data_IF_083080908518
#
_entry.id   IF_083080908518
#
_cell.length_a   1.000
_cell.length_b   1.000
_cell.length_c   1.000
_cell.angle_alpha   90.00
_cell.angle_beta   90.00
_cell.angle_gamma   90.00
#
_symmetry.space_group_name_H-M   'P 1'
#
loop_
_entity.id
_entity.type
_entity.pdbx_description
1 polymer ?
#
# COMPACT_ATOMS: atom_id res chain seq x y z
N UNK A 1 -20.15 2.68 10.22
CA UNK A 1 -20.04 3.74 9.34
C UNK A 1 -19.28 3.09 8.63
N UNK A 2 -19.96 3.45 7.07
CA UNK A 2 -19.23 3.15 6.08
C UNK A 2 -18.91 4.07 5.31
N UNK A 3 -17.35 3.68 5.19
CA UNK A 3 -16.67 4.52 4.94
C UNK A 3 -16.25 4.61 3.19
N UNK A 4 -16.06 5.46 2.25
CA UNK A 4 -15.85 5.53 0.68
C UNK A 4 -14.41 5.50 0.56
N UNK A 5 -13.77 4.96 -0.47
CA UNK A 5 -12.58 4.82 -0.68
C UNK A 5 -12.49 5.10 -2.20
N UNK A 6 -11.91 6.51 -2.77
CA UNK A 6 -11.79 6.98 -3.84
C UNK A 6 -10.86 6.98 -4.47
N UNK A 7 -10.45 6.38 -5.55
CA UNK A 7 -8.85 6.07 -6.17
C UNK A 7 -8.83 6.65 -7.33
N UNK A 8 -7.40 7.23 -7.54
CA UNK A 8 -7.48 8.62 -8.60
C UNK A 8 -6.05 7.69 -9.47
N UNK A 9 -5.92 7.15 -10.16
CA UNK A 9 -4.67 6.73 -11.11
C UNK A 9 -4.11 7.95 -12.00
N UNK A 10 -2.59 7.83 -12.07
CA UNK A 10 -2.07 8.73 -13.05
C UNK A 10 -1.71 7.58 -14.50
N UNK A 11 -2.16 7.84 -15.23
CA UNK A 11 -2.44 7.35 -16.52
C UNK A 11 -1.17 7.78 -17.11
N UNK A 12 -0.52 6.81 -17.65
CA UNK A 12 1.08 7.04 -18.43
C UNK A 12 0.58 6.93 -19.40
N UNK A 13 1.12 8.32 -20.23
CA UNK A 13 0.73 8.79 -21.91
C UNK A 13 1.53 8.47 -22.77
N UNK A 14 2.93 8.71 -22.51
CA UNK A 14 4.15 8.54 -23.61
C UNK A 14 5.19 7.54 -22.75
N UNK A 15 5.00 5.93 -22.55
CA UNK A 15 5.73 5.04 -21.56
C UNK A 15 6.61 5.14 -22.86
N UNK A 16 6.86 4.61 -24.15
CA UNK A 16 7.41 4.16 -24.71
C UNK A 16 8.92 5.58 -25.23
N UNK A 17 8.04 6.67 -24.90
CA UNK A 17 9.50 7.67 -24.71
C UNK A 17 10.29 7.48 -23.71
N UNK A 18 9.53 7.82 -22.42
CA UNK A 18 9.82 7.03 -20.86
C UNK A 18 11.05 6.35 -21.08
N UNK A 19 10.88 5.29 -21.80
CA UNK A 19 12.03 3.86 -21.41
C UNK A 19 13.23 4.52 -22.44
N UNK A 20 13.19 5.15 -23.19
CA UNK A 20 13.76 5.76 -24.01
C UNK A 20 14.46 7.22 -23.49
N UNK A 21 13.94 7.64 -22.12
CA UNK A 21 14.41 8.70 -21.31
C UNK A 21 13.81 10.11 -21.07
N UNK A 22 12.90 10.30 -21.68
CA UNK A 22 11.87 11.26 -21.55
C UNK A 22 11.26 11.54 -20.45
N UNK A 23 10.60 13.21 -19.86
CA UNK A 23 10.35 12.93 -18.85
C UNK A 23 8.91 12.27 -19.37
N UNK A 24 8.04 11.46 -18.04
CA UNK A 24 6.93 10.73 -18.05
C UNK A 24 6.02 12.17 -17.77
N UNK A 25 4.90 11.58 -18.94
CA UNK A 25 3.75 12.40 -19.34
C UNK A 25 1.99 11.82 -18.57
N UNK A 26 1.71 12.17 -17.38
CA UNK A 26 0.78 11.26 -16.84
C UNK A 26 -0.54 12.06 -17.00
N UNK A 27 -1.81 11.97 -16.99
CA UNK A 27 -2.75 12.17 -17.08
C UNK A 27 -3.83 11.92 -15.52
N UNK A 28 -4.52 12.55 -14.85
CA UNK A 28 -5.48 11.82 -13.71
C UNK A 28 -6.86 10.94 -14.67
N UNK A 29 -6.92 9.86 -13.64
CA UNK A 29 -8.16 9.17 -14.05
C UNK A 29 -9.26 8.76 -13.06
N UNK A 30 -9.91 9.12 -12.81
CA UNK A 30 -10.71 8.63 -11.71
C UNK A 30 -11.60 9.82 -11.29
N UNK A 31 -13.06 9.72 -10.50
CA UNK A 31 -12.29 8.34 -9.36
C UNK A 31 -12.84 7.15 -9.96
N UNK A 32 -12.20 6.50 -9.05
CA UNK A 32 -12.89 5.13 -8.66
C UNK A 32 -13.38 4.55 -7.45
N UNK A 33 -15.00 4.57 -7.39
CA UNK A 33 -14.75 4.56 -5.29
C UNK A 33 -15.59 3.56 -5.28
N UNK A 34 -15.13 2.51 -4.17
CA UNK A 34 -15.70 2.10 -3.60
C UNK A 34 -16.08 2.16 -2.12
N UNK A 35 -17.41 1.55 -1.53
CA UNK A 35 -17.31 1.55 0.36
C UNK A 35 -16.50 0.54 0.38
N UNK A 36 -15.75 0.95 1.73
CA UNK A 36 -15.44 0.07 2.46
C UNK A 36 -15.99 -0.33 3.59
N UNK A 37 -15.66 -1.50 4.08
CA UNK A 37 -16.66 -2.20 5.30
C UNK A 37 -15.51 -2.74 6.21
N UNK A 38 -15.44 -1.84 7.59
CA UNK A 38 -14.38 -2.86 8.34
C UNK A 38 -15.20 -3.86 9.44
N UNK A 39 -14.63 -4.78 9.22
CA UNK A 39 -14.82 -5.92 10.36
C UNK A 39 -13.82 -6.18 11.33
N UNK A 40 -14.10 -5.93 12.71
CA UNK A 40 -13.18 -6.37 13.81
C UNK A 40 -13.37 -7.65 14.20
N UNK A 41 -12.81 -8.80 14.77
CA UNK A 41 -12.64 -9.90 15.43
C UNK A 41 -12.38 -9.90 16.93
N UNK A 42 -13.01 -10.12 17.54
CA UNK A 42 -12.25 -10.20 19.19
C UNK A 42 -11.48 -11.56 19.19
N UNK A 43 -10.75 -11.27 19.83
CA UNK A 43 -9.62 -12.27 20.04
C UNK A 43 -9.89 -12.54 21.76
N UNK A 44 -9.23 -11.93 22.41
CA UNK A 44 -9.72 -11.98 23.63
C UNK A 44 -9.88 -10.39 24.05
N UNK A 45 -10.63 -10.63 25.93
CA UNK A 45 -10.20 -9.28 26.59
C UNK A 45 -9.49 -9.78 27.82
N UNK A 46 -8.82 -8.45 28.37
CA UNK A 46 -8.09 -8.86 29.81
C UNK A 46 -8.60 -8.07 30.48
N UNK A 47 -9.43 -8.47 31.83
CA UNK A 47 -9.97 -7.34 32.48
C UNK A 47 -8.68 -6.55 33.80
N UNK A 48 -8.30 -7.23 33.99
CA UNK A 48 -6.88 -6.67 35.43
C UNK A 48 -6.50 -5.88 33.92
N UNK A 49 -5.65 -5.90 32.75
CA UNK A 49 -4.85 -4.43 32.02
C UNK A 49 -6.10 -4.03 31.68
N UNK A 50 -7.41 -4.17 31.72
CA UNK A 50 -7.92 -3.16 30.71
C UNK A 50 -7.75 -3.10 29.38
N UNK A 51 -7.35 -4.05 28.69
CA UNK A 51 -7.32 -4.31 27.31
C UNK A 51 -8.03 -5.57 26.27
N UNK A 52 -8.60 -5.01 25.09
CA UNK A 52 -9.19 -5.81 24.35
C UNK A 52 -8.35 -5.89 23.32
N UNK A 53 -7.98 -7.18 22.84
CA UNK A 53 -7.49 -7.66 21.62
C UNK A 53 -8.37 -8.14 20.53
N UNK A 54 -7.84 -7.55 19.38
CA UNK A 54 -9.10 -7.85 17.77
C UNK A 54 -8.29 -7.61 16.56
N UNK A 55 -8.75 -8.92 15.78
CA UNK A 55 -7.63 -8.47 14.35
C UNK A 55 -9.24 -7.86 13.40
N UNK A 56 -8.66 -7.28 12.52
CA UNK A 56 -9.61 -6.55 11.38
C UNK A 56 -9.29 -6.84 9.97
N UNK A 57 -10.36 -6.62 9.33
CA UNK A 57 -10.59 -6.93 7.82
C UNK A 57 -11.50 -6.24 7.00
N UNK A 58 -10.81 -5.71 5.79
CA UNK A 58 -11.73 -4.32 5.00
C UNK A 58 -12.22 -5.02 3.73
N UNK A 59 -12.98 -4.90 3.51
CA UNK A 59 -13.77 -5.25 2.40
C UNK A 59 -14.53 -4.12 1.34
N UNK A 60 -14.09 -4.08 -0.01
CA UNK A 60 -14.39 -3.00 -0.81
C UNK A 60 -15.00 -3.72 -1.44
N UNK A 61 -16.24 -2.46 -2.23
CA UNK A 61 -17.49 -3.02 -2.51
C UNK A 61 -17.59 -1.95 -3.85
N UNK A 62 -17.05 -1.78 -5.19
CA UNK A 62 -17.69 -0.81 -6.21
C UNK A 62 -18.58 -0.69 -6.09
N UNK A 63 -18.88 0.97 -6.13
CA UNK A 63 -20.12 1.90 -6.54
C UNK A 63 -19.99 2.76 -7.64
N UNK A 64 -20.87 2.19 -8.63
CA UNK A 64 -20.73 2.83 -9.95
C UNK A 64 -21.36 3.70 -10.11
N UNK A 65 -22.55 3.95 -8.76
CA UNK A 65 -23.06 5.80 -9.09
C UNK A 65 -22.51 6.40 -8.88
N UNK A 66 -21.62 6.03 -7.37
CA UNK A 66 -20.13 7.53 -7.27
C UNK A 66 -19.32 7.67 -8.04
N UNK A 67 -18.67 6.48 -8.64
CA UNK A 67 -17.90 6.75 -9.46
C UNK A 67 -18.20 7.34 -11.42
N UNK A 68 -19.27 7.82 -11.33
CA UNK A 68 -20.11 8.66 -12.44
C UNK A 68 -19.80 7.75 -13.65
N UNK A 69 -18.72 8.02 -14.39
CA UNK A 69 -18.31 7.73 -15.38
C UNK A 69 -17.43 6.63 -15.57
N UNK A 70 -16.45 6.45 -14.65
CA UNK A 70 -15.70 5.41 -14.25
C UNK A 70 -16.18 4.13 -14.36
N UNK A 71 -15.56 3.22 -14.40
CA UNK A 71 -15.68 1.97 -13.82
C UNK A 71 -14.93 1.36 -13.80
N UNK A 72 -14.49 0.31 -12.72
CA UNK A 72 -13.38 -0.67 -12.32
C UNK A 72 -13.15 -1.76 -13.10
N UNK A 73 -13.89 -1.75 -14.44
CA UNK A 73 -13.26 -2.08 -15.60
C UNK A 73 -12.28 -2.08 -16.67
N UNK A 74 -12.42 -1.18 -16.60
CA UNK A 74 -11.44 0.54 -16.77
C UNK A 74 -9.82 0.04 -17.35
N UNK A 75 -9.17 0.07 -18.28
CA UNK A 75 -7.72 0.51 -18.12
C UNK A 75 -7.63 1.35 -17.96
N UNK A 76 -6.15 1.41 -17.32
CA UNK A 76 -5.06 2.15 -17.29
C UNK A 76 -3.38 1.85 -17.26
N UNK A 77 -2.51 2.69 -18.32
CA UNK A 77 -1.01 1.80 -18.77
C UNK A 77 -0.52 2.68 -16.68
N UNK A 78 0.26 2.22 -16.23
CA UNK A 78 0.82 2.05 -15.08
C UNK A 78 2.57 1.41 -15.03
N UNK A 79 3.25 1.78 -14.10
CA UNK A 79 4.50 1.40 -14.04
C UNK A 79 4.24 -0.28 -13.31
N UNK A 80 4.80 -0.97 -14.00
CA UNK A 80 4.54 -2.50 -14.16
C UNK A 80 5.39 -2.44 -12.08
N UNK A 81 4.92 -2.32 -11.33
CA UNK A 81 5.04 -2.24 -9.88
C UNK A 81 5.89 -3.59 -9.81
N UNK A 82 5.23 -4.39 -9.57
CA UNK A 82 5.91 -5.95 -8.96
C UNK A 82 7.59 -6.01 -10.13
N UNK A 83 7.45 -5.84 -11.03
CA UNK A 83 8.69 -5.59 -11.61
C UNK A 83 10.06 -4.84 -11.17
N UNK A 84 9.52 -3.58 -11.00
CA UNK A 84 9.95 -2.66 -10.58
C UNK A 84 10.98 -2.64 -9.25
N UNK A 85 9.87 -3.70 -8.42
CA UNK A 85 9.83 -3.57 -7.11
C UNK A 85 11.09 -4.76 -6.36
N UNK A 86 10.70 -6.01 -7.52
CA UNK A 86 12.05 -7.15 -8.07
C UNK A 86 13.46 -7.10 -8.24
N UNK A 87 13.21 -6.02 -8.85
CA UNK A 87 14.68 -5.34 -9.53
C UNK A 87 15.33 -4.45 -8.34
N UNK A 88 14.48 -3.85 -7.59
CA UNK A 88 14.83 -3.14 -6.20
C UNK A 88 15.63 -3.96 -5.33
N UNK A 89 15.03 -5.03 -5.07
CA UNK A 89 15.12 -5.71 -4.15
C UNK A 89 16.76 -6.62 -4.65
N UNK A 90 16.37 -7.24 -6.01
CA UNK A 90 17.78 -7.62 -6.23
C UNK A 90 18.78 -6.86 -6.27
N UNK A 91 18.96 -5.34 -6.27
CA UNK A 91 19.85 -4.81 -6.54
C UNK A 91 20.45 -4.47 -5.30
N UNK A 92 19.47 -4.93 -4.09
CA UNK A 92 20.05 -4.69 -2.83
C UNK A 92 21.04 -6.29 -2.12
N UNK A 93 20.73 -7.38 -2.78
CA UNK A 93 21.69 -8.27 -2.69
C UNK A 93 22.62 -8.53 -3.73
N UNK A 94 23.04 -7.60 -4.50
CA UNK A 94 24.32 -7.46 -5.04
C UNK A 94 23.48 -7.03 -6.80
N UNK A 95 24.83 -6.62 -7.02
CA UNK A 95 24.98 -6.18 -9.00
C UNK A 95 24.98 -8.05 -9.57
N UNK A 96 25.34 -8.78 -8.89
CA UNK A 96 25.44 -10.29 -9.75
C UNK A 96 23.96 -11.35 -9.89
N UNK A 97 23.33 -10.69 -8.89
CA UNK A 97 21.80 -11.21 -8.79
C UNK A 97 21.10 -10.27 -10.07
N UNK A 98 21.47 -9.20 -10.18
CA UNK A 98 20.91 -8.46 -11.35
C UNK A 98 20.95 -8.76 -12.75
N UNK A 99 22.07 -9.34 -13.46
CA UNK A 99 22.95 -9.67 -13.91
C UNK A 99 22.35 -11.24 -14.46
N UNK A 100 21.74 -12.03 -13.33
CA UNK A 100 21.14 -13.39 -13.45
C UNK A 100 19.85 -13.03 -13.80
N UNK A 101 19.28 -11.68 -13.68
CA UNK A 101 18.17 -11.59 -13.92
C UNK A 101 17.63 -10.93 -15.05
N UNK A 102 18.75 -10.26 -15.66
CA UNK A 102 18.84 -9.84 -16.76
C UNK A 102 18.15 -10.18 -18.03
N UNK A 103 18.29 -11.72 -18.34
CA UNK A 103 18.61 -12.53 -19.20
C UNK A 103 17.23 -13.07 -19.18
N UNK A 104 16.47 -13.73 -17.70
CA UNK A 104 15.19 -13.98 -17.40
C UNK A 104 13.73 -13.21 -17.24
N UNK A 105 14.01 -12.04 -17.46
CA UNK A 105 13.22 -11.01 -17.45
C UNK A 105 11.97 -11.34 -18.05
N UNK A 106 12.07 -11.78 -19.27
CA UNK A 106 10.69 -12.11 -19.92
C UNK A 106 9.60 -13.45 -19.43
N UNK A 107 10.97 -14.72 -18.85
CA UNK A 107 10.37 -15.52 -18.35
C UNK A 107 9.62 -15.68 -17.32
N UNK A 108 9.86 -14.71 -15.74
CA UNK A 108 9.73 -13.95 -14.67
C UNK A 108 8.17 -13.30 -15.06
N UNK A 109 8.16 -11.90 -15.56
CA UNK A 109 7.02 -11.37 -15.72
C UNK A 109 5.98 -11.76 -17.02
N UNK A 110 6.39 -12.97 -17.48
CA UNK A 110 5.85 -13.35 -19.12
C UNK A 110 5.40 -12.03 -20.11
N UNK A 111 3.97 -11.68 -20.43
CA UNK A 111 3.21 -10.52 -20.96
C UNK A 111 3.83 -9.39 -20.22
N UNK A 112 4.27 -9.15 -19.15
CA UNK A 112 4.56 -7.98 -18.74
C UNK A 112 6.25 -7.91 -18.41
N UNK A 113 6.69 -8.24 -19.85
CA UNK A 113 8.08 -7.74 -19.73
C UNK A 113 8.17 -6.64 -19.79
N UNK A 114 7.52 -5.55 -19.94
CA UNK A 114 7.88 -4.20 -20.39
C UNK A 114 7.73 -3.22 -19.15
N UNK A 115 8.48 -2.45 -18.88
CA UNK A 115 8.40 -1.14 -17.64
C UNK A 115 6.63 -0.17 -17.13
N UNK A 116 6.13 -0.36 -18.33
CA UNK A 116 5.17 0.12 -17.97
C UNK A 116 4.15 -0.87 -18.58
N UNK A 117 2.64 -1.19 -18.29
CA UNK A 117 1.28 -1.93 -18.13
C UNK A 117 0.03 -1.54 -18.42
N UNK A 118 -0.34 -1.91 -19.29
CA UNK A 118 -1.83 -1.62 -19.71
C UNK A 118 -2.76 -2.43 -18.57
N UNK A 119 -3.25 -2.59 -17.94
CA UNK A 119 -3.91 -3.20 -16.77
C UNK A 119 -5.50 -3.01 -16.33
N UNK A 120 -6.37 -3.60 -16.11
CA UNK A 120 -7.49 -3.20 -15.68
C UNK A 120 -7.51 -2.97 -14.15
N UNK A 121 -8.26 -1.56 -14.47
CA UNK A 121 -8.28 -1.09 -12.51
C UNK A 121 -8.30 -1.89 -11.61
N UNK A 122 -9.90 -2.97 -11.83
CA UNK A 122 -9.90 -4.09 -10.17
C UNK A 122 -8.63 -5.28 -10.49
N UNK A 123 -8.56 -5.52 -11.59
CA UNK A 123 -7.11 -6.02 -11.40
C UNK A 123 -5.90 -5.61 -10.69
N UNK A 124 -5.63 -4.74 -10.79
CA UNK A 124 -4.75 -3.92 -10.45
C UNK A 124 -4.92 -3.48 -8.91
N UNK A 125 -6.27 -2.65 -8.44
CA UNK A 125 -6.35 -2.92 -7.35
C UNK A 125 -6.68 -4.11 -6.42
N UNK A 126 -7.80 -5.05 -6.67
CA UNK A 126 -7.73 -6.33 -6.14
C UNK A 126 -7.88 -7.81 -6.33
N UNK A 127 -8.28 -7.74 -7.99
CA UNK A 127 -8.05 -8.97 -8.32
C UNK A 127 -6.95 -9.40 -8.66
N UNK A 128 -6.06 -9.21 -8.96
CA UNK A 128 -4.86 -9.56 -9.07
C UNK A 128 -4.02 -9.50 -10.53
N UNK A 129 -2.79 -8.53 -11.07
CA UNK A 129 -2.11 -9.07 -11.93
C UNK A 129 -1.27 -10.11 -11.70
N UNK A 130 -1.02 -11.21 -12.86
CA UNK A 130 -0.50 -12.43 -12.63
C UNK A 130 0.74 -12.15 -13.74
N UNK A 131 1.50 -12.48 -12.89
CA UNK A 131 3.17 -12.72 -12.80
C UNK A 131 3.71 -14.51 -12.35
N UNK A 132 5.54 -14.68 -12.47
CA UNK A 132 5.64 -15.57 -12.30
C UNK A 132 5.03 -17.21 -12.70
N UNK A 133 4.40 -16.77 -13.97
CA UNK A 133 3.35 -17.98 -14.62
C UNK A 133 4.71 -19.58 -14.86
N UNK A 134 4.84 -20.40 -14.16
CA UNK A 134 5.64 -21.69 -14.18
C UNK A 134 5.22 -22.21 -15.43
N UNK A 135 6.37 -21.96 -16.30
CA UNK A 135 6.50 -22.76 -17.70
C UNK A 135 8.19 -23.35 -17.65
N UNK A 136 8.65 -24.51 -18.22
CA UNK A 136 9.46 -25.38 -18.75
C UNK A 136 10.24 -24.09 -19.85
N UNK A 137 11.61 -23.33 -19.09
CA UNK A 137 12.41 -22.69 -19.65
C UNK A 137 13.81 -22.66 -18.84
N UNK A 138 14.65 -22.60 -19.39
CA UNK A 138 16.17 -22.52 -19.38
C UNK A 138 16.39 -21.33 -18.07
N UNK A 139 15.29 -20.25 -17.49
CA UNK A 139 15.38 -19.65 -16.24
C UNK A 139 14.76 -20.40 -15.37
N UNK A 140 13.99 -21.31 -15.11
CA UNK A 140 13.50 -21.99 -13.90
C UNK A 140 13.78 -21.80 -12.76
N UNK A 141 15.06 -22.02 -12.61
CA UNK A 141 15.69 -22.07 -11.20
C UNK A 141 15.58 -20.89 -10.49
N UNK A 142 16.15 -19.39 -11.50
CA UNK A 142 16.09 -18.07 -11.24
C UNK A 142 14.56 -17.95 -10.95
N UNK A 143 13.98 -17.91 -12.26
CA UNK A 143 12.35 -17.48 -11.75
C UNK A 143 11.77 -18.21 -10.22
N UNK A 144 12.26 -19.46 -9.96
CA UNK A 144 11.77 -19.84 -9.03
C UNK A 144 11.97 -19.12 -7.59
N UNK A 145 13.68 -18.87 -7.23
CA UNK A 145 14.10 -17.77 -6.64
C UNK A 145 13.77 -16.53 -6.11
N UNK A 146 13.15 -16.17 -7.38
CA UNK A 146 12.26 -14.44 -7.55
C UNK A 146 11.29 -14.52 -6.96
N UNK A 147 10.60 -16.00 -7.54
CA UNK A 147 9.19 -16.14 -7.44
C UNK A 147 8.51 -16.19 -5.75
N UNK A 148 10.02 -16.90 -5.02
CA UNK A 148 9.66 -17.04 -4.00
C UNK A 148 10.15 -16.11 -2.61
N UNK A 149 10.92 -15.07 -3.17
CA UNK A 149 10.96 -13.97 -2.81
C UNK A 149 9.55 -12.91 -2.73
N UNK A 150 9.52 -13.19 -4.07
CA UNK A 150 7.95 -12.26 -4.36
C UNK A 150 6.79 -12.86 -3.81
N UNK A 151 6.76 -13.93 -3.19
CA UNK A 151 5.18 -14.73 -2.55
C UNK A 151 5.45 -14.36 -1.46
N UNK A 152 6.75 -14.20 -0.49
CA UNK A 152 6.61 -13.69 1.02
C UNK A 152 5.73 -12.38 1.22
N UNK A 153 5.50 -11.36 0.07
CA UNK A 153 5.04 -9.92 -0.02
C UNK A 153 3.82 -9.70 0.43
N UNK A 154 2.94 -9.44 1.20
CA UNK A 154 1.21 -8.85 1.74
C UNK A 154 1.00 -8.80 0.40
N UNK A 155 1.57 -7.98 -0.43
CA UNK A 155 0.45 -7.33 -1.81
C UNK A 155 0.50 -8.79 -3.07
N UNK A 156 1.26 -9.88 -2.76
CA UNK A 156 1.35 -10.94 -3.71
C UNK A 156 0.77 -12.22 -3.20
N UNK A 157 -0.10 -12.48 -4.15
CA UNK A 157 -0.74 -14.32 -3.51
C UNK A 157 -0.64 -15.04 -4.46
N UNK A 158 -0.10 -16.34 -3.72
CA UNK A 158 -0.08 -17.46 -5.07
C UNK A 158 -1.10 -18.18 -5.41
N UNK A 159 -1.25 -18.36 -6.13
CA UNK A 159 -2.63 -19.36 -7.02
C UNK A 159 -2.15 -20.38 -6.93
N UNK A 160 -3.42 -21.55 -6.91
CA UNK A 160 -3.50 -23.08 -7.19
C UNK A 160 -2.03 -23.77 -8.07
N UNK A 161 -2.31 -23.00 -9.31
CA UNK A 161 -0.74 -23.63 -10.25
C UNK A 161 0.42 -22.98 -9.99
N UNK A 162 0.44 -22.35 -8.83
CA UNK A 162 2.10 -22.23 -8.12
C UNK A 162 2.33 -20.53 -9.13
N UNK A 163 1.44 -19.93 -9.78
CA UNK A 163 1.79 -18.61 -10.19
C UNK A 163 1.43 -17.46 -9.17
N UNK A 164 1.74 -16.28 -9.26
CA UNK A 164 1.90 -15.45 -8.18
C UNK A 164 0.75 -14.34 -9.12
N UNK A 165 -0.03 -13.52 -8.45
CA UNK A 165 -0.69 -12.46 -8.55
C UNK A 165 -0.20 -10.68 -7.97
N UNK A 166 -0.10 -9.88 -8.19
CA UNK A 166 0.19 -8.62 -7.18
C UNK A 166 -1.44 -7.68 -7.68
N UNK A 167 -1.75 -7.70 -6.40
CA UNK A 167 -2.75 -6.28 -6.41
C UNK A 167 -1.98 -5.31 -5.30
N UNK A 168 -2.56 -4.19 -4.98
CA UNK A 168 -2.51 -2.95 -4.36
C UNK A 168 -3.16 -3.49 -2.68
N UNK A 169 -4.77 -3.62 -3.10
CA UNK A 169 -5.27 -3.77 -2.08
C UNK A 169 -5.55 -4.80 -1.33
N UNK A 170 -5.65 -6.07 -2.05
CA UNK A 170 -6.36 -7.76 -1.84
C UNK A 170 -5.85 -7.94 -0.50
N UNK A 171 -5.00 -7.78 -0.02
CA UNK A 171 -4.33 -8.03 1.13
C UNK A 171 -5.07 -7.82 2.61
N UNK A 172 -5.98 -6.63 2.54
CA UNK A 172 -6.63 -5.88 3.33
C UNK A 172 -7.96 -6.99 3.45
N UNK A 173 -8.27 -7.42 2.16
CA UNK A 173 -9.64 -8.39 2.38
C UNK A 173 -9.37 -9.78 2.50
N UNK A 174 -8.50 -10.31 1.98
CA UNK A 174 -7.72 -11.42 2.14
C UNK A 174 -7.50 -11.75 3.82
N UNK A 175 -6.50 -11.36 4.35
CA UNK A 175 -5.90 -11.55 5.87
C UNK A 175 -6.08 -10.33 6.58
N UNK A 176 -6.04 -10.62 7.74
CA UNK A 176 -6.44 -9.26 9.08
C UNK A 176 -4.58 -8.96 8.92
N UNK A 177 -4.82 -6.87 9.06
CA UNK A 177 -3.92 -6.54 9.20
C UNK A 177 -3.17 -6.59 10.47
N UNK A 178 -3.60 -7.76 11.13
CA UNK A 178 -2.63 -7.87 12.68
C UNK A 178 -3.43 -7.98 13.50
N UNK A 179 -2.44 -8.53 14.85
CA UNK A 179 -3.25 -8.70 16.36
C UNK A 179 -2.88 -6.99 17.16
N UNK A 180 -4.20 -6.45 16.67
CA UNK A 180 -3.91 -5.06 17.80
C UNK A 180 -4.49 -5.76 19.30
N UNK A 181 -3.88 -4.97 20.01
CA UNK A 181 -4.51 -5.13 21.75
C UNK A 181 -4.58 -3.39 22.14
N UNK A 182 -5.89 -3.00 22.14
CA UNK A 182 -5.86 -1.54 22.78
C UNK A 182 -6.79 -1.46 24.02
N UNK A 183 -6.41 -0.36 24.84
CA UNK A 183 -7.25 -0.33 26.14
C UNK A 183 -8.65 0.25 25.68
N UNK A 184 -9.43 -0.82 26.85
CA UNK A 184 -11.08 -0.22 26.37
C UNK A 184 -11.29 0.78 27.24
N UNK A 185 -10.81 1.65 27.89
CA UNK A 185 -11.38 2.70 28.77
C UNK A 185 -12.03 2.57 29.83
N UNK A 186 -12.24 1.03 30.48
CA UNK A 186 -13.24 1.48 31.40
C UNK A 186 -12.62 1.95 32.98
N UNK A 187 -11.12 1.60 32.84
CA UNK A 187 -10.09 1.93 34.54
C UNK A 187 -9.76 3.43 34.10
N UNK A 188 -9.56 3.79 33.11
CA UNK A 188 -9.26 5.26 32.63
C UNK A 188 -9.77 5.68 31.22
N UNK A 189 -10.93 6.45 31.02
CA UNK A 189 -11.25 6.97 29.74
C UNK A 189 -10.24 7.59 29.25
N UNK A 190 -9.24 8.24 29.93
CA UNK A 190 -8.19 9.01 28.81
C UNK A 190 -7.29 8.07 28.29
N UNK A 191 -7.62 6.84 28.56
CA UNK A 191 -6.92 5.52 27.50
C UNK A 191 -7.54 4.97 26.30
N UNK A 192 -8.93 5.48 26.26
CA UNK A 192 -9.73 4.71 25.30
C UNK A 192 -9.11 4.64 23.71
N UNK A 193 -9.42 3.11 23.32
CA UNK A 193 -8.49 2.72 22.44
C UNK A 193 -7.00 3.23 21.74
N UNK A 194 -6.41 3.65 22.86
CA UNK A 194 -4.86 3.26 22.87
C UNK A 194 -4.35 2.45 22.82
N UNK A 195 -4.14 2.24 21.24
CA UNK A 195 -3.21 0.96 20.63
C UNK A 195 -2.18 0.53 21.93
N UNK A 196 -1.84 -0.58 22.69
CA UNK A 196 -1.02 -0.78 23.40
C UNK A 196 0.25 -1.66 22.69
N UNK A 197 0.04 -2.73 22.04
CA UNK A 197 0.89 -3.89 21.09
C UNK A 197 0.09 -3.69 19.92
N UNK A 198 0.89 -4.29 18.50
CA UNK A 198 0.72 -4.63 17.32
C UNK A 198 1.22 -6.05 17.65
N UNK A 199 0.86 -6.82 16.98
CA UNK A 199 1.54 -8.60 16.99
C UNK A 199 2.03 -8.55 18.26
N UNK A 200 1.59 -9.19 18.88
CA UNK A 200 2.37 -9.30 20.89
C UNK A 200 3.39 -8.29 20.63
N UNK A 201 3.55 -7.10 20.02
CA UNK A 201 4.85 -6.22 19.99
C UNK A 201 4.46 -5.30 20.17
N UNK A 202 5.48 -3.70 21.36
CA UNK A 202 5.22 -2.48 21.32
C UNK A 202 6.22 -1.39 20.12
N UNK A 203 6.60 -2.39 19.24
CA UNK A 203 7.67 -1.94 18.45
C UNK A 203 7.81 -2.14 17.10
N UNK A 204 7.74 -1.66 16.02
CA UNK A 204 8.14 -2.27 14.82
C UNK A 204 9.40 -2.34 14.56
N UNK A 205 9.62 -2.93 13.48
CA UNK A 205 10.79 -3.14 12.91
C UNK A 205 11.62 -2.18 11.73
N UNK A 206 10.75 -1.42 11.33
CA UNK A 206 10.98 -0.77 10.14
C UNK A 206 11.96 0.46 9.96
N UNK A 207 12.15 0.76 10.92
CA UNK A 207 12.80 2.32 10.78
C UNK A 207 14.07 2.02 11.47
N UNK A 208 14.49 0.19 11.27
CA UNK A 208 16.18 -0.27 12.35
C UNK A 208 17.47 0.64 11.61
N UNK A 209 17.15 1.40 10.56
CA UNK A 209 18.43 2.26 10.25
C UNK A 209 18.75 3.29 10.64
N UNK A 210 17.64 3.64 11.40
CA UNK A 210 17.74 4.62 12.53
C UNK A 210 18.35 4.44 14.01
N UNK A 211 18.49 3.27 14.18
CA UNK A 211 18.87 2.53 15.26
C UNK A 211 17.70 1.87 16.02
N UNK A 212 18.50 1.02 17.20
CA UNK A 212 17.83 -0.40 17.62
C UNK A 212 16.57 0.00 18.26
N UNK A 213 16.51 1.49 19.09
CA UNK A 213 15.65 2.16 19.81
C UNK A 213 14.88 3.53 18.90
N UNK A 214 14.88 3.25 17.78
CA UNK A 214 14.01 4.68 17.28
C UNK A 214 12.94 5.33 17.52
N UNK A 215 12.60 6.75 17.86
CA UNK A 215 11.02 6.56 18.29
C UNK A 215 10.18 6.50 16.73
N UNK A 216 10.50 6.51 15.97
CA UNK A 216 9.72 5.59 14.67
C UNK A 216 9.54 4.47 14.71
N UNK A 217 9.85 3.99 15.39
CA UNK A 217 9.10 2.02 15.48
C UNK A 217 8.48 2.14 16.53
N UNK A 218 8.16 3.32 17.07
CA UNK A 218 7.29 2.82 18.37
C UNK A 218 5.86 2.65 17.58
N UNK A 219 4.97 1.83 18.76
CA UNK A 219 3.48 1.75 18.40
C UNK A 219 2.79 1.79 19.28
N UNK A 220 2.34 3.47 19.10
CA UNK A 220 1.67 4.66 19.43
C UNK A 220 0.53 5.32 19.29
N UNK A 221 -0.87 5.71 19.65
CA UNK A 221 -1.38 6.04 19.39
C UNK A 221 -3.29 5.76 19.21
N UNK A 222 -3.83 6.28 18.46
CA UNK A 222 -5.38 5.09 18.18
C UNK A 222 -5.27 4.93 16.78
N UNK A 223 -6.12 3.87 16.20
CA UNK A 223 -6.34 3.34 15.03
C UNK A 223 -7.18 4.41 14.15
N UNK A 224 -7.42 5.60 14.84
CA UNK A 224 -8.05 6.52 13.80
C UNK A 224 -9.72 6.24 14.29
N UNK A 225 -10.72 5.15 14.57
CA UNK A 225 -11.71 4.86 14.65
C UNK A 225 -12.24 5.72 15.94
N UNK A 226 -11.91 6.00 17.26
CA UNK A 226 -12.32 6.21 18.11
C UNK A 226 -10.90 7.18 19.04
N UNK A 227 -11.68 7.95 19.64
CA UNK A 227 -10.52 8.82 20.86
C UNK A 227 -11.02 8.93 22.24
N UNK A 228 -10.47 9.12 23.17
CA UNK A 228 -10.94 9.68 24.29
C UNK A 228 -11.94 10.75 24.26
N UNK A 229 -12.53 10.81 25.25
CA UNK A 229 -13.78 11.73 25.58
C UNK A 229 -12.80 12.96 26.07
N UNK A 230 -13.80 14.21 26.46
CA UNK A 230 -13.13 15.69 26.42
C UNK A 230 -12.09 16.40 26.28
N UNK A 231 -12.02 15.77 25.00
CA UNK A 231 -11.51 17.03 24.17
C UNK A 231 -11.14 18.14 24.13
N UNK A 232 -9.72 18.93 24.06
CA UNK A 232 -9.44 20.19 23.78
C UNK A 232 -8.99 20.81 22.65
N UNK A 233 -8.91 22.06 22.78
CA UNK A 233 -7.74 22.74 21.30
C UNK A 233 -6.55 22.43 21.36
N UNK A 234 -6.07 22.24 22.76
CA UNK A 234 -4.77 21.73 22.71
C UNK A 234 -4.19 20.25 22.64
N UNK A 235 -5.56 19.56 22.26
CA UNK A 235 -5.12 17.94 21.74
C UNK A 235 -4.33 17.98 21.64
N UNK A 236 -3.45 16.99 21.47
CA UNK A 236 -2.36 16.28 20.43
C UNK A 236 -3.07 14.57 20.23
N UNK A 237 -3.50 14.67 19.44
CA UNK A 237 -3.71 13.05 18.42
C UNK A 237 -2.82 12.43 17.45
N UNK A 238 -2.70 10.97 18.36
CA UNK A 238 -1.97 10.05 17.60
C UNK A 238 -2.43 9.25 17.52
N UNK A 239 -2.03 8.75 15.45
CA UNK A 239 -2.61 8.32 14.93
C UNK A 239 -1.81 7.70 14.62
N UNK A 240 -1.65 5.41 14.62
CA UNK A 240 -1.13 4.94 14.33
C UNK A 240 -1.80 4.11 12.72
N UNK A 241 -1.17 4.35 11.53
CA UNK A 241 -1.70 3.99 10.56
C UNK A 241 -0.78 3.00 9.78
N UNK A 242 -1.18 1.76 9.29
CA UNK A 242 0.14 0.97 9.31
C UNK A 242 0.41 0.90 7.81
N UNK A 243 -0.65 1.47 7.17
CA UNK A 243 -0.26 1.83 5.47
C UNK A 243 0.68 2.78 5.35
N UNK A 244 1.13 3.94 6.42
CA UNK A 244 2.20 5.20 5.94
C UNK A 244 3.45 4.43 6.94
N UNK A 245 4.31 4.52 6.00
CA UNK A 245 5.62 3.83 6.33
C UNK A 245 6.81 5.10 5.26
N UNK A 246 6.94 6.04 5.50
CA UNK A 246 7.70 7.56 4.63
C UNK A 246 9.09 7.67 4.28
N UNK A 247 8.90 7.80 3.58
CA UNK A 247 10.06 8.63 3.02
C UNK A 247 9.65 10.04 1.44
N UNK A 248 10.26 11.21 1.87
CA UNK A 248 9.71 12.14 1.28
C UNK A 248 10.19 12.68 -0.14
N UNK A 249 9.07 13.22 -0.82
CA UNK A 249 9.74 13.02 -2.16
C UNK A 249 9.51 14.55 -2.54
N UNK A 250 10.22 15.22 -3.01
CA UNK A 250 10.53 16.34 -4.11
C UNK A 250 9.28 16.74 -5.71
N UNK A 251 8.77 17.59 -6.14
CA UNK A 251 8.15 17.72 -7.64
C UNK A 251 6.71 17.56 -7.70
N UNK A 252 5.33 17.35 -6.81
CA UNK A 252 4.26 18.05 -6.96
C UNK A 252 3.66 19.25 -6.53
N UNK A 253 2.51 19.83 -7.49
CA UNK A 253 2.02 21.15 -6.66
C UNK A 253 0.52 20.90 -6.17
N UNK A 254 0.94 21.20 -4.87
CA UNK A 254 0.37 20.54 -3.58
C UNK A 254 -0.99 21.67 -3.43
N UNK A 255 -2.10 21.32 -3.81
CA UNK A 255 -3.68 22.61 -3.15
C UNK A 255 -3.63 22.01 -1.83
N UNK A 256 -3.64 22.83 -0.92
CA UNK A 256 -3.73 22.39 0.80
C UNK A 256 -5.56 22.17 0.74
N UNK A 257 -6.32 22.67 0.02
CA UNK A 257 -7.22 22.52 0.43
C UNK A 257 -7.89 21.07 -0.38
N UNK A 258 -7.48 20.63 -1.56
CA UNK A 258 -7.85 19.46 -1.84
C UNK A 258 -6.59 17.95 -1.32
N UNK A 259 -5.87 18.52 -0.78
CA UNK A 259 -4.34 17.75 -0.45
C UNK A 259 -4.48 17.07 1.02
N UNK A 260 -4.69 18.03 1.88
CA UNK A 260 -5.05 17.75 3.06
C UNK A 260 -6.06 16.76 3.99
N UNK A 261 -5.08 15.88 4.87
CA UNK A 261 -5.81 15.11 5.49
C UNK A 261 -6.36 15.51 6.99
N UNK A 262 -7.84 15.73 7.12
CA UNK A 262 -8.23 16.05 8.36
C UNK A 262 -9.42 15.38 8.89
N UNK A 263 -9.38 15.46 9.89
CA UNK A 263 -10.36 14.88 10.84
C UNK A 263 -11.46 15.35 11.99
N UNK A 264 -12.76 15.41 11.69
CA UNK A 264 -13.69 16.51 12.78
C UNK A 264 -14.15 15.47 13.39
N UNK A 265 -13.45 15.94 14.92
CA UNK A 265 -14.05 15.03 15.64
C UNK A 265 -14.80 15.59 16.82
N UNK A 266 -16.04 15.31 17.66
CA UNK A 266 -16.88 15.24 18.24
C UNK A 266 -16.04 15.62 19.68
N UNK A 267 -16.25 16.79 20.45
CA UNK A 267 -15.15 16.87 21.17
C UNK A 267 -15.81 16.30 22.83
N UNK A 268 -17.17 15.65 22.88
CA UNK A 268 -17.72 15.25 24.36
C UNK A 268 -17.24 14.27 24.46
N UNK A 269 -17.41 13.60 23.88
CA UNK A 269 -17.24 11.96 23.37
C UNK A 269 -16.05 11.24 22.53
N UNK A 270 -15.71 12.08 21.78
CA UNK A 270 -14.60 11.35 21.13
C UNK A 270 -14.33 10.66 19.89
N UNK A 271 -15.81 11.16 19.20
CA UNK A 271 -16.43 9.98 17.98
C UNK A 271 -15.84 10.59 16.76
N UNK A 272 -15.23 10.11 15.99
CA UNK A 272 -15.09 10.71 14.12
C UNK A 272 -16.47 11.29 14.09
N UNK A 273 -16.17 12.22 13.03
CA UNK A 273 -17.82 12.56 12.56
C UNK A 273 -17.56 12.90 11.39
N UNK A 274 -16.74 13.26 10.94
CA UNK A 274 -15.98 13.21 9.32
C UNK A 274 -14.47 13.31 9.16
N UNK A 275 -13.67 12.48 8.61
CA UNK A 275 -12.45 12.77 8.44
C UNK A 275 -12.50 12.46 6.93
N UNK A 276 -11.12 12.82 6.62
CA UNK A 276 -10.44 12.70 4.92
C UNK A 276 -9.06 12.35 5.18
N UNK A 277 -8.68 10.99 4.37
CA UNK A 277 -7.42 10.83 4.24
C UNK A 277 -6.75 10.69 3.06
N UNK A 278 -5.93 11.21 2.60
CA UNK A 278 -5.12 11.51 1.83
C UNK A 278 -3.68 11.14 1.33
N UNK A 279 -3.68 9.71 0.65
CA UNK A 279 -2.55 9.04 0.39
C UNK A 279 -2.47 8.93 -1.08
N UNK A 280 -0.65 9.33 -1.58
CA UNK A 280 -0.06 9.15 -2.64
C UNK A 280 0.50 8.07 -2.62
N UNK A 281 0.45 7.26 -3.33
CA UNK A 281 1.51 6.36 -4.10
C UNK A 281 2.25 6.42 -5.08
N UNK A 282 3.92 6.27 -4.84
CA UNK A 282 4.71 6.95 -5.66
C UNK A 282 5.63 5.85 -5.39
N UNK A 283 6.33 5.75 -7.09
CA UNK A 283 7.82 4.69 -7.53
C UNK A 283 8.49 5.67 -7.68
N UNK A 284 10.61 5.50 -7.41
CA UNK A 284 11.10 5.55 -7.83
C UNK A 284 11.71 5.04 -9.18
N UNK A 285 11.64 5.63 -10.28
CA UNK A 285 12.01 5.50 -11.27
C UNK A 285 13.51 5.66 -11.94
N UNK A 286 14.16 4.85 -11.99
CA UNK A 286 15.73 5.12 -12.59
C UNK A 286 16.32 4.46 -13.12
N UNK A 287 17.10 4.36 -13.47
CA UNK A 287 18.03 3.12 -14.59
C UNK A 287 18.76 2.04 -14.06
N UNK A 288 18.56 0.61 -14.25
CA UNK A 288 19.37 0.00 -13.96
C UNK A 288 20.53 -0.79 -14.97
N UNK A 289 21.37 -0.52 -14.55
CA UNK A 289 22.67 -0.96 -15.49
C UNK A 289 22.24 -2.19 -16.20
N UNK A 290 22.54 -3.20 -15.55
CA UNK A 290 22.31 -4.77 -16.55
C UNK A 290 20.92 -4.78 -17.26
N UNK A 291 19.63 -3.96 -16.86
CA UNK A 291 18.11 -4.11 -17.40
C UNK A 291 18.58 -3.53 -18.39
N UNK A 292 18.58 -3.80 -19.97
CA UNK A 292 18.55 -2.99 -21.14
C UNK A 292 16.85 -2.45 -21.08
N UNK A 293 15.62 -2.46 -20.74
CA UNK A 293 14.49 -1.85 -20.65
C UNK A 293 14.89 -0.83 -19.86
N UNK A 294 15.58 -0.67 -18.74
CA UNK A 294 15.53 0.52 -17.96
C UNK A 294 16.67 1.06 -18.19
N UNK A 295 17.38 0.88 -19.12
CA UNK A 295 18.89 1.62 -19.04
C UNK A 295 18.72 3.16 -19.27
N UNK A 296 17.80 3.55 -19.96
CA UNK A 296 17.35 4.70 -20.44
C UNK A 296 16.44 5.44 -19.40
N UNK A 297 16.08 4.77 -18.42
CA UNK A 297 15.13 5.78 -17.58
C UNK A 297 15.33 7.15 -17.13
N UNK A 298 14.51 7.98 -16.95
CA UNK A 298 14.73 9.78 -16.12
C UNK A 298 14.75 8.81 -14.45
N UNK A 299 15.63 9.73 -14.23
CA UNK A 299 15.90 9.37 -12.37
C UNK A 299 14.42 10.65 -11.78
N UNK A 300 13.33 9.83 -11.88
CA UNK A 300 12.27 10.63 -11.08
C UNK A 300 11.15 9.85 -10.16
N UNK A 301 10.44 10.31 -9.52
CA UNK A 301 9.57 9.94 -8.66
C UNK A 301 8.01 10.29 -9.73
N UNK A 302 7.62 8.95 -9.39
CA UNK A 302 6.83 8.48 -10.62
C UNK A 302 5.71 8.45 -9.63
N UNK A 303 4.56 9.07 -9.85
CA UNK A 303 3.14 9.13 -9.25
C UNK A 303 2.58 7.84 -9.94
N UNK A 304 1.91 7.35 -9.15
CA UNK A 304 1.26 6.02 -9.63
C UNK A 304 -0.33 6.10 -9.40
N UNK A 305 -0.78 6.45 -8.66
CA UNK A 305 -2.39 6.81 -7.77
C UNK A 305 -2.41 7.19 -6.28
N UNK A 306 -3.59 8.37 -6.08
CA UNK A 306 -3.55 8.75 -5.03
C UNK A 306 -4.90 7.79 -4.63
N UNK A 307 -5.19 8.18 -3.03
CA UNK A 307 -6.61 7.40 -2.31
C UNK A 307 -6.98 8.80 -1.63
N UNK A 308 -8.66 9.50 -1.20
CA UNK A 308 -9.11 9.20 -0.39
C UNK A 308 -10.03 8.50 0.09
N UNK A 309 -10.09 8.65 1.33
CA UNK A 309 -10.67 7.55 2.33
C UNK A 309 -11.40 8.58 3.67
#
# INVERSE_FOLDING_TARGET
>A
MVTYIQVYFFDVENPNEIVNGAKPLVKEKGPYVYKQYRKKTIKSIDENEDTISYTQREIFEFDAEASGNFSDEDYVTILNTPMNSILQIAEKYGHQIIKLLANCLNDIFNQMGTVFVKVRVKDILFDGVQFCVPHSSLCALQQTLVCNVAAKKKNVDKLQNNSLQFSFFNYKARSDDGLYTVKRGIQNIQTLGHIVKLNNSTRTNFWQRLGPNSVCDKVEGTDSTLYPPEISRDSVFKIYSTDICRDNIDGIEPHEDLHRTYLIVEPETGTPLEGMKRIQINAVLRPVGNINLMKHLPRVVLPLLWIEE
#
